data_IF_757306025620
#
_entry.id   IF_757306025620
#
_cell.length_a   1.000
_cell.length_b   1.000
_cell.length_c   1.000
_cell.angle_alpha   90.00
_cell.angle_beta   90.00
_cell.angle_gamma   90.00
#
_symmetry.space_group_name_H-M   'P 1'
#
loop_
_entity.id
_entity.type
_entity.pdbx_description
1 polymer ?
#
# COMPACT_ATOMS: atom_id res chain seq x y z
N UNK A 1 -26.63 -2.89 -25.45
CA UNK A 1 -25.18 -2.92 -25.06
C UNK A 1 -25.33 -2.11 -23.76
N UNK A 2 -25.49 -2.55 -22.61
CA UNK A 2 -25.33 -1.35 -21.41
C UNK A 2 -24.36 -0.94 -21.04
N UNK A 3 -23.71 0.20 -21.17
CA UNK A 3 -22.55 0.68 -20.43
C UNK A 3 -22.97 1.18 -18.91
N UNK A 4 -22.19 0.15 -17.61
CA UNK A 4 -22.08 0.79 -16.58
C UNK A 4 -21.20 1.70 -16.21
N UNK A 5 -21.75 3.25 -16.29
CA UNK A 5 -21.27 4.23 -15.67
C UNK A 5 -21.56 4.49 -14.31
N UNK A 6 -20.35 3.51 -13.52
CA UNK A 6 -20.20 3.24 -12.12
C UNK A 6 -19.84 4.92 -11.93
N UNK A 7 -20.90 6.00 -11.28
CA UNK A 7 -20.37 6.92 -10.47
C UNK A 7 -19.99 5.93 -9.42
N UNK A 8 -18.71 5.81 -8.47
CA UNK A 8 -18.41 6.07 -7.29
C UNK A 8 -18.81 6.89 -6.18
N UNK A 9 -19.76 6.27 -5.50
CA UNK A 9 -20.79 6.99 -4.55
C UNK A 9 -19.82 6.59 -3.19
N UNK A 10 -19.24 7.69 -2.61
CA UNK A 10 -18.81 7.79 -1.10
C UNK A 10 -18.42 8.86 -0.89
N UNK A 11 -19.50 9.76 -0.48
CA UNK A 11 -19.26 11.10 0.15
C UNK A 11 -18.49 12.44 -0.61
N UNK A 12 -18.89 13.54 -0.09
CA UNK A 12 -18.04 14.71 -0.69
C UNK A 12 -16.42 14.86 -0.63
N UNK A 13 -15.68 13.37 0.11
CA UNK A 13 -14.73 13.65 0.84
C UNK A 13 -13.83 12.65 0.33
N UNK A 14 -13.66 12.25 -1.26
CA UNK A 14 -13.01 11.09 -1.79
C UNK A 14 -12.59 11.77 -3.17
N UNK A 15 -11.62 11.95 -3.30
CA UNK A 15 -10.97 12.85 -4.28
C UNK A 15 -10.42 11.77 -6.01
N UNK A 16 -10.45 12.52 -6.96
CA UNK A 16 -10.20 12.84 -8.08
C UNK A 16 -11.14 11.13 -9.52
N UNK A 17 -11.90 11.74 -9.96
CA UNK A 17 -12.72 11.42 -10.71
C UNK A 17 -12.06 10.45 -11.87
N UNK A 18 -11.42 9.45 -11.71
CA UNK A 18 -11.50 8.65 -13.11
C UNK A 18 -12.19 7.83 -13.54
N UNK A 19 -12.72 8.05 -14.93
CA UNK A 19 -13.63 7.38 -15.50
C UNK A 19 -13.25 5.89 -15.82
N UNK A 20 -13.56 4.91 -15.75
CA UNK A 20 -12.79 3.71 -16.10
C UNK A 20 -14.29 3.35 -17.40
N UNK A 21 -13.65 2.37 -17.96
CA UNK A 21 -14.07 1.78 -19.22
C UNK A 21 -13.70 0.10 -18.70
N UNK A 22 -14.66 -0.86 -18.31
CA UNK A 22 -14.27 -2.29 -17.67
C UNK A 22 -15.27 -2.96 -18.64
N UNK A 23 -14.49 -4.05 -19.04
CA UNK A 23 -15.13 -5.05 -19.47
C UNK A 23 -16.37 -5.51 -18.97
N UNK A 24 -17.33 -5.97 -19.79
CA UNK A 24 -18.79 -6.58 -19.50
C UNK A 24 -18.13 -7.94 -18.55
N UNK A 25 -19.15 -7.60 -17.14
CA UNK A 25 -18.65 -9.05 -16.36
C UNK A 25 -17.46 -9.19 -15.85
N UNK A 26 -16.48 -7.74 -15.09
CA UNK A 26 -15.98 -7.60 -14.39
C UNK A 26 -16.71 -6.97 -13.52
N UNK A 27 -16.07 -7.55 -12.23
CA UNK A 27 -16.24 -6.56 -10.87
C UNK A 27 -15.54 -5.51 -10.08
N UNK A 28 -15.84 -4.72 -10.13
CA UNK A 28 -15.23 -3.54 -8.95
C UNK A 28 -15.03 -4.28 -8.17
N UNK A 29 -13.81 -4.49 -7.05
CA UNK A 29 -13.65 -4.66 -5.49
C UNK A 29 -13.80 -3.00 -4.75
N UNK A 30 -14.71 -2.92 -4.84
CA UNK A 30 -14.99 -1.56 -3.83
C UNK A 30 -14.72 -1.53 -2.01
N UNK A 31 -14.33 -2.75 -1.93
CA UNK A 31 -13.92 -2.61 -0.59
C UNK A 31 -12.62 -2.39 -0.06
N UNK A 32 -12.24 -2.52 -1.76
CA UNK A 32 -10.15 -2.30 -1.57
C UNK A 32 -9.92 -0.77 -1.91
N UNK A 33 -9.01 0.17 -2.15
CA UNK A 33 -8.78 1.37 -2.12
C UNK A 33 -7.37 1.39 -2.80
N UNK A 34 -6.97 1.52 -3.68
CA UNK A 34 -5.28 1.60 -4.15
C UNK A 34 -4.63 3.37 -4.06
N UNK A 35 -4.36 3.39 -3.37
CA UNK A 35 -3.67 5.13 -3.28
C UNK A 35 -2.22 5.29 -3.61
N UNK A 36 -2.51 6.46 -4.29
CA UNK A 36 -1.35 6.96 -5.04
C UNK A 36 -0.60 8.55 -5.17
N UNK A 37 0.64 8.59 -4.32
CA UNK A 37 0.63 10.36 -4.59
C UNK A 37 1.71 10.15 -5.39
N UNK A 38 1.80 10.90 -6.41
CA UNK A 38 2.41 10.61 -7.49
C UNK A 38 3.29 11.93 -6.87
N UNK A 39 4.71 11.93 -6.58
CA UNK A 39 5.40 13.09 -6.67
C UNK A 39 6.47 13.17 -7.90
N UNK A 40 6.31 14.54 -8.68
CA UNK A 40 6.83 14.91 -9.78
C UNK A 40 7.85 15.86 -9.29
N UNK A 41 9.01 15.52 -8.95
CA UNK A 41 10.15 16.37 -8.94
C UNK A 41 10.76 16.50 -10.03
N UNK A 42 11.40 17.52 -10.63
CA UNK A 42 11.43 18.41 -11.94
C UNK A 42 12.87 17.48 -12.91
N UNK A 43 12.96 15.99 -12.51
CA UNK A 43 13.90 14.90 -12.99
C UNK A 43 13.68 13.88 -12.77
N UNK A 44 12.42 13.58 -11.52
CA UNK A 44 12.48 12.20 -10.80
C UNK A 44 11.28 12.13 -10.43
N UNK A 45 10.33 10.65 -10.69
CA UNK A 45 9.08 10.52 -10.02
C UNK A 45 9.54 9.92 -8.81
N UNK A 46 9.23 10.02 -7.69
CA UNK A 46 8.53 9.72 -6.39
C UNK A 46 7.19 9.64 -6.32
N UNK A 47 6.62 8.80 -6.62
CA UNK A 47 5.29 8.17 -5.95
C UNK A 47 5.47 7.35 -4.67
N UNK A 48 4.73 7.46 -3.85
CA UNK A 48 4.18 6.57 -2.42
C UNK A 48 2.30 5.67 -2.76
N UNK A 49 2.71 4.20 -3.10
CA UNK A 49 1.89 3.68 -3.43
C UNK A 49 1.21 2.64 -2.35
N UNK A 50 0.34 2.63 -1.58
CA UNK A 50 -0.11 1.46 -0.86
C UNK A 50 -1.66 0.99 -0.96
N UNK A 51 -2.54 -0.11 -0.48
CA UNK A 51 -3.53 -0.54 -0.42
C UNK A 51 -3.78 -0.82 0.46
N UNK A 52 -5.62 0.28 0.66
CA UNK A 52 -6.35 -0.04 2.12
C UNK A 52 -7.58 -0.90 1.76
N UNK A 53 -7.98 -1.46 2.51
CA UNK A 53 -8.94 -1.90 3.00
C UNK A 53 -10.27 -1.29 3.32
N UNK A 54 -11.38 -1.22 3.18
CA UNK A 54 -13.12 -0.68 3.77
C UNK A 54 -13.53 -1.56 4.65
N UNK A 55 -13.61 -1.59 5.74
CA UNK A 55 -14.08 -2.27 6.57
C UNK A 55 -15.21 -1.75 7.06
N UNK A 56 -16.11 -2.48 7.49
CA UNK A 56 -17.15 -2.29 7.88
C UNK A 56 -17.73 -0.96 9.49
N UNK A 57 -16.81 -1.44 10.56
CA UNK A 57 -16.75 -0.74 11.70
C UNK A 57 -15.44 0.57 11.61
N UNK A 58 -15.28 1.33 10.45
CA UNK A 58 -13.95 2.20 10.12
C UNK A 58 -14.39 3.24 11.52
N UNK A 59 -15.52 3.69 11.90
CA UNK A 59 -16.20 5.03 12.77
C UNK A 59 -15.99 4.60 14.18
N UNK A 60 -15.83 2.68 13.92
CA UNK A 60 -15.70 2.59 15.76
C UNK A 60 -14.26 2.36 16.87
N UNK A 61 -14.36 2.71 17.67
CA UNK A 61 -13.36 2.60 18.66
C UNK A 61 -13.52 1.57 19.87
N UNK A 62 -12.96 0.69 20.53
CA UNK A 62 -12.97 0.34 21.32
C UNK A 62 -12.86 1.28 22.83
N UNK A 63 -14.13 0.61 23.90
CA UNK A 63 -14.34 1.54 24.83
C UNK A 63 -12.45 1.60 25.50
N UNK A 64 -12.16 0.37 25.69
CA UNK A 64 -10.66 1.02 27.06
C UNK A 64 -9.76 1.58 25.61
N UNK A 65 -10.37 1.66 24.39
CA UNK A 65 -9.22 2.93 23.50
C UNK A 65 -9.85 4.32 23.91
N UNK A 66 -11.00 4.48 23.79
CA UNK A 66 -11.51 5.71 24.16
C UNK A 66 -10.82 6.30 25.65
N UNK A 67 -11.16 4.96 26.73
CA UNK A 67 -10.32 5.30 27.91
C UNK A 67 -9.25 5.72 28.02
N UNK A 68 -8.11 5.47 27.41
CA UNK A 68 -6.67 5.57 26.89
C UNK A 68 -6.25 7.04 26.38
N UNK A 69 -7.29 7.03 25.45
CA UNK A 69 -7.59 8.61 24.89
C UNK A 69 -7.59 9.72 25.69
N UNK A 70 -9.01 9.57 26.98
CA UNK A 70 -9.61 10.73 27.65
C UNK A 70 -8.45 10.91 28.91
N UNK A 71 -7.59 9.92 29.33
CA UNK A 71 -6.66 9.83 30.46
C UNK A 71 -5.39 10.39 29.93
N UNK A 72 -5.18 10.42 28.37
CA UNK A 72 -4.16 11.36 27.99
C UNK A 72 -2.95 10.36 28.08
N UNK A 73 -3.10 9.50 27.89
CA UNK A 73 -1.80 8.52 27.54
C UNK A 73 -0.69 8.58 26.91
N UNK A 74 0.50 8.21 26.47
CA UNK A 74 1.54 8.15 25.72
C UNK A 74 1.35 7.11 24.97
N UNK A 75 2.14 6.98 24.04
CA UNK A 75 2.33 5.42 23.13
C UNK A 75 2.98 4.15 24.21
N UNK A 76 4.40 5.16 24.87
CA UNK A 76 4.82 4.18 26.03
C UNK A 76 4.58 4.03 27.09
N UNK A 77 2.87 4.10 27.32
CA UNK A 77 2.51 4.00 28.32
C UNK A 77 1.73 2.61 28.30
N UNK A 78 0.97 2.48 26.94
CA UNK A 78 0.21 1.43 26.61
C UNK A 78 0.87 0.17 25.77
N UNK A 79 2.37 0.11 25.52
CA UNK A 79 3.28 -0.84 25.23
C UNK A 79 4.32 -1.30 26.39
N UNK A 80 5.01 -2.55 26.36
CA UNK A 80 5.44 -3.29 26.88
C UNK A 80 7.18 -2.68 26.69
N UNK A 81 7.93 -3.15 27.26
CA UNK A 81 9.56 -2.83 27.50
C UNK A 81 9.93 -3.74 26.54
N UNK A 82 9.31 -4.60 25.59
CA UNK A 82 9.73 -5.20 24.67
C UNK A 82 8.99 -4.16 23.42
N UNK A 83 8.31 -3.44 23.66
CA UNK A 83 7.28 -3.08 22.40
C UNK A 83 5.93 -3.30 21.67
N UNK A 84 5.50 -4.52 22.81
CA UNK A 84 4.69 -5.33 22.74
C UNK A 84 3.23 -4.33 23.33
N UNK A 85 2.13 -4.28 23.02
CA UNK A 85 0.67 -3.67 23.46
C UNK A 85 0.46 -4.33 24.20
N UNK A 86 0.26 -3.64 25.34
CA UNK A 86 -0.16 -3.79 26.68
C UNK A 86 -2.25 -4.62 26.70
N UNK A 87 -2.49 -3.59 25.59
CA UNK A 87 -3.90 -3.90 24.68
C UNK A 87 -4.24 -3.65 23.80
N UNK A 88 -4.73 -4.54 23.12
CA UNK A 88 -5.22 -4.59 21.91
C UNK A 88 -6.75 -4.35 21.54
N UNK A 89 -6.58 -2.88 20.67
CA UNK A 89 -8.28 -2.72 20.31
C UNK A 89 -8.42 -3.82 18.64
N UNK A 90 -9.74 -4.01 19.19
CA UNK A 90 -10.11 -4.89 17.93
C UNK A 90 -10.69 -3.83 16.76
N UNK A 91 -11.35 -2.63 16.83
CA UNK A 91 -11.40 -1.98 15.59
C UNK A 91 -10.94 -0.93 15.33
N UNK A 92 -11.39 -0.72 14.15
CA UNK A 92 -10.36 0.40 13.17
C UNK A 92 -9.55 1.30 14.36
N UNK A 93 -10.47 1.72 14.76
CA UNK A 93 -10.27 3.11 15.80
C UNK A 93 -10.09 4.31 14.74
N UNK A 94 -10.74 4.55 13.83
CA UNK A 94 -10.19 5.25 12.10
C UNK A 94 -9.14 4.79 11.61
N UNK A 95 -8.43 3.98 11.64
CA UNK A 95 -7.29 3.55 10.83
C UNK A 95 -7.66 2.14 10.40
N UNK A 96 -7.56 2.31 8.96
CA UNK A 96 -7.88 1.21 8.10
C UNK A 96 -6.75 0.10 8.14
N UNK A 97 -7.15 -1.22 7.21
CA UNK A 97 -5.86 -2.06 7.16
C UNK A 97 -5.74 -1.54 6.19
N UNK A 98 -3.97 -1.67 6.30
CA UNK A 98 -3.34 -0.99 4.73
C UNK A 98 -2.15 -2.05 4.57
N UNK A 99 -1.58 -1.56 3.38
CA UNK A 99 -0.48 -2.14 3.29
C UNK A 99 0.64 -1.15 2.22
N UNK A 100 2.11 -0.40 2.52
CA UNK A 100 2.31 0.39 1.70
C UNK A 100 4.15 -0.11 2.34
N UNK A 101 5.04 0.22 1.89
CA UNK A 101 6.56 0.43 2.27
C UNK A 101 7.19 1.26 2.33
N UNK A 102 7.76 1.55 3.04
CA UNK A 102 8.43 2.63 3.72
C UNK A 102 10.33 2.72 4.17
N UNK A 103 11.02 3.72 4.07
CA UNK A 103 12.67 3.04 4.52
C UNK A 103 12.12 3.63 5.99
N UNK A 104 12.94 2.63 6.50
CA UNK A 104 13.11 2.71 8.15
C UNK A 104 13.82 4.37 8.42
N UNK A 105 14.58 4.91 8.15
CA UNK A 105 15.40 6.28 7.95
C UNK A 105 15.59 6.80 6.66
N UNK A 106 15.74 8.30 6.53
CA UNK A 106 15.85 9.05 5.30
C UNK A 106 17.24 8.47 4.67
N UNK A 107 17.48 7.69 3.50
CA UNK A 107 18.54 7.47 3.06
C UNK A 107 18.82 8.81 2.15
N UNK A 108 19.01 10.20 2.37
CA UNK A 108 18.77 11.87 2.04
C UNK A 108 20.27 11.75 1.95
N UNK A 109 21.06 10.97 0.83
CA UNK A 109 22.32 11.95 0.98
C UNK A 109 22.09 12.32 -0.64
N UNK A 110 21.65 13.46 -1.02
CA UNK A 110 21.38 14.22 -2.30
C UNK A 110 22.42 13.69 -3.39
N UNK A 111 24.07 13.53 -2.74
CA UNK A 111 24.79 13.53 -3.85
C UNK A 111 24.72 12.18 -4.44
N UNK A 112 24.23 10.76 -3.93
CA UNK A 112 24.28 9.54 -4.17
C UNK A 112 22.92 9.44 -5.26
N UNK A 113 22.29 10.31 -5.73
CA UNK A 113 21.68 10.20 -6.41
C UNK A 113 22.18 10.40 -8.37
N UNK A 114 23.22 11.29 -8.19
CA UNK A 114 23.66 11.64 -9.52
C UNK A 114 24.77 10.67 -10.03
N UNK A 115 25.10 9.00 -9.26
CA UNK A 115 26.29 8.67 -9.40
C UNK A 115 25.68 7.37 -10.11
N UNK A 116 24.75 6.61 -10.95
CA UNK A 116 23.98 5.41 -10.94
C UNK A 116 25.14 4.43 -9.99
N UNK A 117 25.17 4.98 -8.83
CA UNK A 117 25.12 4.16 -7.37
C UNK A 117 23.64 3.96 -7.13
N UNK A 118 23.56 2.58 -6.84
CA UNK A 118 22.23 2.34 -5.85
C UNK A 118 22.37 2.82 -4.65
N UNK A 119 20.98 3.72 -4.75
CA UNK A 119 20.75 4.08 -3.55
C UNK A 119 20.04 3.18 -3.02
N UNK A 120 20.51 1.94 -2.45
CA UNK A 120 20.83 1.11 -1.09
C UNK A 120 20.09 1.91 0.00
N UNK A 121 19.14 2.23 -0.16
CA UNK A 121 18.37 2.68 0.93
C UNK A 121 18.10 1.48 2.40
N UNK A 122 18.65 1.29 3.42
CA UNK A 122 18.67 0.90 4.63
C UNK A 122 17.75 0.67 4.99
N UNK A 123 17.08 -0.74 4.92
CA UNK A 123 16.03 -1.46 5.96
C UNK A 123 14.72 -0.28 6.03
N UNK A 124 14.51 -0.95 4.62
CA UNK A 124 12.82 -0.86 3.89
C UNK A 124 11.94 -1.86 5.31
N UNK A 125 11.00 -1.32 5.13
CA UNK A 125 10.16 -1.85 6.37
C UNK A 125 8.16 -1.82 5.19
N UNK A 126 7.74 -2.82 5.80
CA UNK A 126 6.38 -2.93 5.48
C UNK A 126 5.93 -2.12 7.28
N UNK A 127 4.74 -0.90 5.87
CA UNK A 127 4.17 0.30 6.27
C UNK A 127 4.87 1.01 7.41
N UNK A 128 6.30 1.27 7.08
CA UNK A 128 7.33 1.55 7.88
C UNK A 128 7.08 1.57 9.70
N UNK A 129 6.70 0.66 9.61
CA UNK A 129 7.12 -0.13 11.17
C UNK A 129 8.23 -0.72 11.81
N UNK A 130 9.23 -0.18 12.07
CA UNK A 130 10.54 0.08 12.64
C UNK A 130 11.08 0.71 13.59
N UNK A 131 11.81 0.08 14.42
CA UNK A 131 11.87 0.94 16.27
C UNK A 131 12.29 2.29 15.62
N UNK A 132 12.98 3.17 15.11
CA UNK A 132 13.37 4.23 14.44
C UNK A 132 12.39 5.30 14.26
N UNK A 133 11.33 4.56 13.83
CA UNK A 133 10.04 5.54 13.51
C UNK A 133 9.26 5.42 14.48
N UNK A 134 8.78 4.58 15.45
CA UNK A 134 8.05 4.09 16.47
C UNK A 134 9.03 5.28 17.73
N UNK A 135 10.00 5.21 18.21
CA UNK A 135 10.69 6.18 18.70
C UNK A 135 10.25 7.57 18.35
N UNK A 136 10.01 7.90 17.44
CA UNK A 136 9.49 9.46 17.35
C UNK A 136 7.76 9.64 17.48
N UNK A 137 7.44 8.73 17.72
CA UNK A 137 5.81 8.59 18.32
C UNK A 137 5.80 7.98 19.55
N UNK A 138 6.59 7.89 20.16
CA UNK A 138 6.82 6.99 21.88
C UNK A 138 6.40 8.24 22.66
N UNK A 139 6.63 9.23 22.64
CA UNK A 139 6.01 10.06 23.30
C UNK A 139 5.15 11.07 23.44
N UNK A 140 4.64 11.07 22.56
CA UNK A 140 3.48 11.99 21.66
C UNK A 140 2.10 10.98 22.74
N UNK A 141 1.16 12.29 23.07
CA UNK A 141 0.03 11.87 23.48
C UNK A 141 -1.27 10.92 22.15
N UNK A 142 -1.68 10.03 22.68
CA UNK A 142 -2.60 8.71 22.16
C UNK A 142 -3.67 10.00 21.35
N UNK A 143 -3.61 11.05 22.29
CA UNK A 143 -4.64 12.37 21.10
C UNK A 143 -4.07 13.30 20.19
N UNK A 144 -2.84 13.04 20.33
CA UNK A 144 -2.43 13.83 19.74
C UNK A 144 -1.84 12.28 17.88
N UNK A 145 -1.84 11.75 18.24
CA UNK A 145 -1.88 10.73 17.31
C UNK A 145 -3.27 9.88 16.89
N UNK A 146 -4.28 10.66 16.50
CA UNK A 146 -5.52 10.54 15.89
C UNK A 146 -5.52 10.27 14.33
N UNK A 147 -6.36 9.70 14.27
CA UNK A 147 -6.12 8.93 12.67
C UNK A 147 -6.29 10.60 11.50
N UNK A 148 -6.54 11.37 12.03
CA UNK A 148 -6.58 12.66 11.30
C UNK A 148 -5.03 13.83 11.15
N UNK A 149 -4.09 13.00 12.41
CA UNK A 149 -2.97 13.54 12.43
C UNK A 149 -1.51 12.63 12.05
N UNK A 150 -0.77 13.47 11.91
CA UNK A 150 0.70 12.67 11.31
C UNK A 150 1.62 11.85 11.88
N UNK A 151 1.53 10.40 11.99
CA UNK A 151 2.12 9.05 12.13
C UNK A 151 3.84 9.17 11.68
N UNK A 152 4.83 9.08 12.52
CA UNK A 152 6.00 8.48 11.94
C UNK A 152 5.91 6.75 11.33
N UNK A 153 5.47 6.13 12.60
CA UNK A 153 5.53 4.80 12.25
C UNK A 153 4.31 4.04 11.87
N UNK A 154 3.97 3.50 10.57
CA UNK A 154 2.58 2.60 10.76
C UNK A 154 3.04 1.19 11.36
N UNK A 155 2.42 0.38 11.35
CA UNK A 155 2.32 -1.12 11.74
C UNK A 155 2.09 -2.29 11.02
N UNK A 156 2.43 -2.72 10.88
CA UNK A 156 2.94 -4.33 9.94
C UNK A 156 1.75 -5.53 10.45
N UNK A 157 1.54 -5.62 12.14
CA UNK A 157 1.21 -6.67 12.75
C UNK A 157 -0.27 -6.39 13.06
N UNK A 158 -1.60 -7.24 12.56
CA UNK A 158 -2.75 -7.45 13.30
C UNK A 158 -2.63 -6.94 15.05
N UNK A 159 -1.41 -7.20 15.75
CA UNK A 159 -1.79 -6.75 17.06
C UNK A 159 -0.84 -5.49 17.28
N UNK A 160 -1.23 -4.41 17.16
CA UNK A 160 -1.25 -2.82 16.98
C UNK A 160 -1.94 -2.51 18.97
N UNK A 161 -0.88 -1.85 19.13
CA UNK A 161 -1.67 -1.05 20.74
C UNK A 161 -2.30 0.02 20.36
N UNK A 162 -2.71 0.54 19.29
CA UNK A 162 -3.59 1.30 18.90
C UNK A 162 -4.46 0.85 17.71
N UNK A 163 -4.71 -0.34 17.30
CA UNK A 163 -5.85 -1.42 15.89
C UNK A 163 -5.37 -2.39 15.90
N UNK A 164 -5.96 -3.13 15.95
CA UNK A 164 -6.00 -4.94 15.52
C UNK A 164 -5.51 -5.22 13.88
N UNK A 165 -5.19 -3.83 13.57
CA UNK A 165 -5.19 -3.57 11.80
C UNK A 165 -3.72 -3.06 11.73
N UNK A 166 -3.02 -3.84 10.77
CA UNK A 166 -1.91 -3.27 9.78
C UNK A 166 -2.40 -1.97 9.31
N UNK A 167 -1.34 -0.55 9.53
CA UNK A 167 -1.67 0.63 8.61
C UNK A 167 -0.80 1.11 8.14
N UNK A 168 -0.88 1.96 7.13
CA UNK A 168 0.11 2.52 6.29
C UNK A 168 0.13 4.05 7.59
N UNK A 169 1.13 5.04 7.71
CA UNK A 169 1.81 5.94 8.59
C UNK A 169 1.07 7.32 7.54
N UNK A 170 0.89 7.05 6.50
CA UNK A 170 0.21 8.44 5.46
C UNK A 170 -1.36 8.15 5.47
N UNK A 171 -1.57 7.14 6.00
CA UNK A 171 -3.39 6.80 5.83
C UNK A 171 -4.38 8.16 6.45
N UNK A 172 -3.69 9.05 7.53
CA UNK A 172 -3.89 9.97 7.56
C UNK A 172 -3.84 11.43 6.37
N UNK A 173 -3.90 11.05 5.67
CA UNK A 173 -4.41 11.77 4.16
C UNK A 173 -5.90 11.71 3.51
N UNK A 174 -6.06 10.82 3.86
CA UNK A 174 -7.59 10.50 3.40
C UNK A 174 -8.66 11.54 4.08
N UNK A 175 -7.96 12.08 5.54
CA UNK A 175 -9.00 13.36 5.85
C UNK A 175 -8.43 14.38 5.81
N UNK A 176 -7.54 14.70 4.49
CA UNK A 176 -7.12 15.53 4.06
C UNK A 176 -6.89 15.68 2.41
N UNK A 177 -8.17 16.70 2.32
CA UNK A 177 -8.52 16.41 0.32
C UNK A 177 -7.42 16.71 -0.71
N UNK A 178 -6.27 17.19 0.12
CA UNK A 178 -5.00 17.62 -0.95
C UNK A 178 -3.70 16.73 -0.64
N UNK A 179 -3.93 15.45 0.36
CA UNK A 179 -2.77 14.83 0.24
C UNK A 179 -2.71 13.63 -0.31
N UNK A 180 -4.13 13.17 -0.92
CA UNK A 180 -3.88 12.27 -1.74
C UNK A 180 -4.61 12.98 -3.04
N UNK A 181 -3.93 12.50 -3.88
CA UNK A 181 -4.13 13.22 -5.37
C UNK A 181 -4.64 11.84 -6.11
N UNK A 182 -4.69 10.61 -5.94
CA UNK A 182 -5.04 9.85 -6.66
C UNK A 182 -5.51 8.39 -6.46
N UNK A 183 -6.35 8.03 -6.18
CA UNK A 183 -7.37 6.94 -5.55
C UNK A 183 -7.80 6.11 -6.50
N UNK A 184 -8.01 4.66 -7.24
CA UNK A 184 -8.35 3.49 -7.44
C UNK A 184 -9.14 2.39 -6.91
N UNK A 185 -9.55 1.22 -7.67
CA UNK A 185 -9.83 0.10 -7.17
C UNK A 185 -9.51 -0.66 -7.99
N UNK A 186 -9.02 -1.70 -7.64
CA UNK A 186 -8.76 -3.12 -8.51
C UNK A 186 -10.33 -3.76 -8.93
N UNK A 187 -10.07 -4.70 -9.65
CA UNK A 187 -11.67 -5.66 -10.68
C UNK A 187 -10.82 -7.17 -10.25
N UNK A 188 -11.71 -7.52 -10.45
CA UNK A 188 -11.91 -9.04 -10.55
C UNK A 188 -11.93 -9.58 -12.08
N UNK A 189 -11.84 -9.97 -12.68
CA UNK A 189 -11.94 -10.69 -14.35
C UNK A 189 -13.44 -11.77 -14.02
N UNK A 190 -14.36 -11.29 -15.29
CA UNK A 190 -15.19 -12.69 -15.46
C UNK A 190 -15.34 -13.82 -14.86
N UNK A 191 -15.99 -14.25 -14.20
CA UNK A 191 -16.42 -15.43 -13.86
C UNK A 191 -14.89 -15.32 -12.31
N UNK A 192 -14.36 -14.53 -11.61
CA UNK A 192 -14.05 -15.06 -10.36
C UNK A 192 -15.35 -14.51 -9.65
N UNK A 193 -15.08 -15.80 -8.77
CA UNK A 193 -15.96 -15.76 -7.50
C UNK A 193 -16.20 -15.65 -6.35
N UNK A 194 -14.63 -15.16 -6.18
CA UNK A 194 -14.25 -15.15 -4.70
C UNK A 194 -14.55 -13.71 -4.69
N UNK A 195 -15.10 -14.01 -2.86
CA UNK A 195 -15.73 -12.57 -2.20
C UNK A 195 -14.80 -12.11 -1.71
N UNK A 196 -14.99 -10.86 -0.86
CA UNK A 196 -14.09 -9.78 -0.45
C UNK A 196 -13.13 -10.36 0.42
N UNK A 197 -13.98 -11.24 1.31
CA UNK A 197 -13.06 -11.38 2.62
C UNK A 197 -11.82 -12.73 1.94
N UNK A 198 -12.32 -13.17 0.95
CA UNK A 198 -11.06 -14.32 0.19
C UNK A 198 -9.90 -13.25 -0.30
N UNK A 199 -10.72 -12.25 -1.34
CA UNK A 199 -9.71 -11.17 -1.53
C UNK A 199 -8.62 -11.05 -0.37
N UNK A 200 -9.28 -10.15 1.27
CA UNK A 200 -8.38 -9.86 1.82
C UNK A 200 -7.43 -10.88 2.45
N UNK A 201 -7.64 -11.95 2.75
CA UNK A 201 -6.71 -12.82 3.59
C UNK A 201 -5.62 -13.43 2.05
N UNK A 202 -6.26 -13.23 1.07
CA UNK A 202 -5.19 -13.59 -0.08
C UNK A 202 -4.12 -12.47 0.10
N UNK A 203 -4.58 -10.70 0.23
CA UNK A 203 -3.65 -10.18 0.41
C UNK A 203 -2.75 -9.93 1.68
N UNK A 204 -3.60 -10.56 2.68
CA UNK A 204 -2.52 -10.50 4.28
C UNK A 204 -1.34 -11.71 4.12
N UNK A 205 -1.76 -12.68 3.24
CA UNK A 205 -1.01 -14.02 2.80
C UNK A 205 -0.30 -13.50 2.23
N UNK A 206 -0.08 -13.09 1.39
CA UNK A 206 1.22 -12.10 0.11
C UNK A 206 1.90 -11.53 0.87
N UNK A 207 1.18 -10.48 1.70
CA UNK A 207 1.86 -9.69 2.47
C UNK A 207 2.85 -10.08 3.53
N UNK A 208 2.30 -11.04 4.45
CA UNK A 208 3.07 -11.68 5.13
C UNK A 208 3.96 -12.45 4.85
N UNK A 209 4.12 -13.24 3.74
CA UNK A 209 5.18 -14.03 2.99
C UNK A 209 5.83 -12.76 2.77
N UNK A 210 6.01 -12.20 1.75
CA UNK A 210 6.57 -11.15 1.53
C UNK A 210 7.46 -10.68 2.28
N UNK A 211 6.94 -9.88 3.17
CA UNK A 211 7.86 -9.12 4.51
C UNK A 211 8.68 -10.32 5.57
N UNK A 212 8.35 -11.40 5.84
CA UNK A 212 9.47 -12.91 5.44
C UNK A 212 10.62 -13.32 4.67
N UNK A 213 9.85 -13.10 3.84
CA UNK A 213 11.32 -13.39 2.19
C UNK A 213 12.97 -12.55 2.69
N UNK A 214 12.63 -11.41 3.52
CA UNK A 214 13.99 -10.74 2.99
C UNK A 214 14.06 -10.01 2.55
N UNK A 215 13.16 -9.38 1.87
CA UNK A 215 13.18 -8.00 0.36
C UNK A 215 13.89 -7.51 0.92
N UNK A 216 15.19 -7.23 -0.24
CA UNK A 216 15.74 -5.98 -0.22
C UNK A 216 15.00 -4.79 -0.70
N UNK A 217 14.41 -4.09 0.04
CA UNK A 217 14.10 -3.05 0.02
C UNK A 217 15.09 -1.66 -0.65
N UNK A 218 14.96 -0.81 -1.38
CA UNK A 218 15.54 0.38 -2.23
C UNK A 218 14.51 1.35 -2.36
N UNK A 219 15.13 2.67 -2.61
CA UNK A 219 14.72 3.52 -3.01
C UNK A 219 15.37 3.78 -4.61
N UNK A 220 15.09 3.06 -5.67
CA UNK A 220 15.54 3.21 -6.68
C UNK A 220 15.01 3.62 -7.81
N UNK A 221 15.37 3.58 -9.21
CA UNK A 221 14.43 4.16 -10.33
C UNK A 221 13.76 3.21 -11.12
N UNK A 222 13.17 2.03 -10.49
CA UNK A 222 12.15 0.91 -10.81
C UNK A 222 12.90 -0.04 -11.42
N UNK A 223 13.59 -0.63 -10.73
CA UNK A 223 14.75 -1.57 -11.35
C UNK A 223 14.46 -2.91 -10.87
N UNK A 224 14.62 -3.64 -11.71
CA UNK A 224 14.88 -5.45 -11.62
C UNK A 224 15.02 -5.98 -10.38
N UNK A 225 15.61 -5.37 -9.79
CA UNK A 225 16.55 -5.91 -8.56
C UNK A 225 15.88 -4.87 -7.14
N UNK A 226 15.08 -4.19 -7.49
CA UNK A 226 14.07 -3.42 -6.72
C UNK A 226 13.04 -3.59 -5.68
N UNK A 227 12.74 -3.35 -4.51
CA UNK A 227 11.65 -3.60 -3.57
C UNK A 227 11.22 -2.88 -3.52
N UNK A 228 9.72 -2.14 -3.46
CA UNK A 228 9.43 -0.84 -3.48
C UNK A 228 8.30 -0.54 -3.10
N UNK A 229 7.72 0.30 -2.78
CA UNK A 229 6.10 0.50 -2.73
C UNK A 229 4.88 0.27 -4.19
N UNK A 230 6.03 0.42 -4.86
CA UNK A 230 5.30 0.39 -6.26
C UNK A 230 5.20 -1.47 -6.54
N UNK A 231 6.21 -1.52 -6.47
CA UNK A 231 7.15 -3.33 -7.04
C UNK A 231 5.92 -4.32 -6.18
N UNK A 232 6.11 -3.78 -4.69
CA UNK A 232 4.91 -4.26 -3.57
C UNK A 232 3.53 -4.59 -4.51
N UNK A 233 3.23 -3.38 -4.80
CA UNK A 233 1.60 -3.10 -5.24
C UNK A 233 1.47 -3.87 -6.56
N UNK A 234 2.78 -3.92 -7.27
CA UNK A 234 2.42 -4.82 -8.84
C UNK A 234 2.72 -6.29 -8.62
N UNK A 235 3.19 -6.63 -7.80
CA UNK A 235 3.34 -8.29 -6.92
C UNK A 235 2.13 -8.84 -6.45
N UNK A 236 1.64 -7.74 -5.77
CA UNK A 236 0.61 -8.05 -4.95
C UNK A 236 -0.79 -8.48 -5.68
N UNK A 237 -0.92 -7.01 -6.79
CA UNK A 237 -2.09 -7.30 -7.73
C UNK A 237 -2.06 -8.25 -8.46
N UNK A 238 -0.40 -8.66 -9.19
CA UNK A 238 -0.31 -9.77 -9.82
C UNK A 238 -0.98 -11.00 -9.41
N UNK A 239 -0.06 -11.21 -7.89
CA UNK A 239 -0.36 -12.48 -7.12
C UNK A 239 -1.69 -13.00 -6.86
N UNK A 240 -2.27 -11.44 -6.35
CA UNK A 240 -4.57 -11.72 -6.23
C UNK A 240 -5.08 -11.63 -6.98
N UNK A 241 -4.58 -11.72 -8.35
CA UNK A 241 -5.21 -11.65 -10.04
C UNK A 241 -6.94 -10.31 -9.77
N UNK A 242 -5.50 -9.41 -9.48
CA UNK A 242 -6.73 -8.43 -9.02
C UNK A 242 -6.22 -7.24 -10.77
N UNK A 243 -6.94 -6.64 -10.94
CA UNK A 243 -6.82 -6.13 -12.41
C UNK A 243 -6.53 -4.69 -11.95
N UNK A 244 -5.77 -4.07 -12.66
CA UNK A 244 -6.18 -2.26 -12.70
C UNK A 244 -5.89 -1.61 -13.53
N UNK A 245 -7.11 -1.90 -14.38
CA UNK A 245 -7.23 -1.32 -15.73
C UNK A 245 -7.01 0.46 -15.73
N UNK A 246 -6.94 0.85 -14.49
CA UNK A 246 -7.00 2.72 -14.70
C UNK A 246 -5.67 3.16 -14.84
N UNK A 247 -4.81 2.06 -13.97
CA UNK A 247 -3.11 2.80 -14.09
C UNK A 247 -2.61 1.68 -14.72
N UNK A 248 -2.68 0.45 -14.47
CA UNK A 248 -1.53 -0.52 -15.24
C UNK A 248 -2.14 -1.42 -16.92
N UNK A 249 -3.08 -0.95 -17.12
CA UNK A 249 -3.64 -1.17 -18.22
C UNK A 249 -2.51 -0.77 -19.29
N UNK A 250 -2.78 -0.54 -20.54
CA UNK A 250 -1.95 -0.42 -21.78
C UNK A 250 -1.40 1.31 -21.92
N UNK A 251 0.40 1.25 -21.22
CA UNK A 251 1.16 2.39 -20.94
C UNK A 251 0.62 3.41 -19.87
N UNK A 252 -0.22 3.58 -19.15
CA UNK A 252 -0.57 3.91 -18.06
C UNK A 252 0.01 4.25 -16.59
N UNK A 253 0.92 3.77 -16.52
CA UNK A 253 1.52 3.78 -15.19
C UNK A 253 3.00 3.69 -15.69
N UNK A 254 3.88 4.56 -15.35
CA UNK A 254 5.51 4.98 -15.44
C UNK A 254 6.23 4.13 -14.43
N UNK A 255 5.58 4.09 -13.31
CA UNK A 255 6.90 3.37 -13.13
C UNK A 255 6.24 1.69 -13.26
N UNK A 256 5.62 1.37 -13.46
CA UNK A 256 5.05 0.27 -14.21
C UNK A 256 5.91 -0.08 -15.46
N UNK A 257 5.79 0.81 -16.44
CA UNK A 257 6.50 0.61 -17.37
C UNK A 257 8.11 0.55 -16.95
N UNK A 258 8.40 1.09 -16.61
CA UNK A 258 9.56 1.14 -16.19
C UNK A 258 10.30 -0.10 -15.35
N UNK A 259 9.63 -1.03 -14.78
CA UNK A 259 9.69 -1.82 -13.72
C UNK A 259 9.51 -3.42 -15.10
N UNK A 260 8.36 -2.93 -15.86
CA UNK A 260 8.72 -4.22 -16.34
C UNK A 260 9.46 -4.13 -17.84
N UNK A 261 9.85 -2.89 -18.14
CA UNK A 261 11.27 -2.98 -19.27
C UNK A 261 12.82 -3.20 -18.35
N UNK A 262 12.69 -2.73 -17.11
CA UNK A 262 13.62 -3.55 -16.50
C UNK A 262 13.96 -5.22 -16.02
N UNK A 263 12.73 -5.60 -16.22
CA UNK A 263 12.83 -6.94 -16.21
C UNK A 263 12.89 -7.85 -17.71
N UNK A 264 12.24 -6.77 -18.45
CA UNK A 264 12.30 -7.83 -20.20
C UNK A 264 13.75 -7.65 -20.14
N UNK A 265 14.27 -7.03 -19.91
CA UNK A 265 15.82 -6.62 -20.41
C UNK A 265 16.46 -8.05 -19.44
N UNK A 266 16.33 -8.72 -18.61
CA UNK A 266 16.78 -10.08 -18.11
C UNK A 266 16.73 -10.81 -18.82
N UNK A 267 16.27 -10.78 -19.96
CA UNK A 267 15.71 -12.36 -20.42
C UNK A 267 16.66 -13.50 -21.10
N UNK A 268 18.04 -13.12 -20.71
CA UNK A 268 19.08 -13.87 -21.26
C UNK A 268 19.91 -14.58 -20.14
N UNK A 269 19.39 -16.31 -19.84
CA UNK A 269 19.93 -16.97 -19.11
C UNK A 269 20.44 -16.94 -17.47
N UNK A 270 19.50 -16.40 -17.50
CA UNK A 270 19.46 -16.28 -15.64
C UNK A 270 18.96 -17.08 -15.08
N UNK A 271 19.82 -18.20 -14.28
CA UNK A 271 19.13 -19.42 -13.49
C UNK A 271 18.58 -18.49 -11.97
N UNK A 272 18.05 -16.85 -12.06
CA UNK A 272 17.39 -16.39 -10.48
C UNK A 272 15.61 -16.85 -10.68
N UNK A 273 15.35 -18.14 -10.11
CA UNK A 273 14.31 -18.25 -10.05
C UNK A 273 13.11 -17.43 -9.36
N UNK A 274 13.80 -16.26 -8.49
CA UNK A 274 12.89 -15.36 -8.29
C UNK A 274 12.60 -14.01 -8.92
N UNK A 275 13.69 -13.72 -9.91
CA UNK A 275 13.50 -12.62 -10.84
C UNK A 275 12.65 -13.59 -12.12
N UNK A 276 12.68 -14.68 -11.96
CA UNK A 276 11.80 -15.53 -13.34
C UNK A 276 10.42 -15.05 -12.71
N UNK A 277 10.01 -15.28 -11.45
CA UNK A 277 9.02 -14.96 -11.05
C UNK A 277 8.06 -14.00 -11.38
N UNK A 278 9.16 -13.24 -10.83
CA UNK A 278 8.64 -11.39 -10.76
C UNK A 278 8.57 -10.96 -12.32
N UNK A 279 9.29 -11.82 -13.46
CA UNK A 279 8.79 -11.41 -14.67
C UNK A 279 7.64 -12.41 -15.37
N UNK A 280 7.01 -13.08 -14.61
CA UNK A 280 5.55 -14.13 -14.76
C UNK A 280 4.52 -12.99 -14.12
N UNK A 281 4.96 -12.97 -12.86
CA UNK A 281 3.90 -11.65 -11.86
C UNK A 281 3.80 -10.85 -12.75
N UNK A 282 4.75 -9.79 -13.10
CA UNK A 282 4.55 -9.03 -14.02
C UNK A 282 4.00 -8.84 -15.19
N UNK A 283 4.36 -10.13 -16.13
CA UNK A 283 3.16 -10.21 -17.42
C UNK A 283 1.73 -10.49 -16.92
N UNK A 284 1.89 -11.40 -16.37
CA UNK A 284 0.29 -12.10 -15.50
C UNK A 284 -0.72 -10.37 -15.20
N UNK A 285 0.13 -9.68 -14.50
CA UNK A 285 -0.94 -8.27 -14.12
C UNK A 285 -1.29 -7.81 -15.22
N UNK A 286 0.10 -7.57 -16.56
CA UNK A 286 -0.25 -6.68 -17.30
C UNK A 286 -1.39 -7.29 -18.09
N UNK A 287 -1.92 -8.41 -18.35
CA UNK A 287 -2.53 -9.71 -18.96
C UNK A 287 -4.25 -9.21 -18.38
N UNK A 288 -4.05 -9.39 -17.18
CA UNK A 288 -5.42 -9.39 -16.12
C UNK A 288 -5.79 -7.78 -16.37
N UNK A 289 -5.19 -6.69 -16.30
CA UNK A 289 -5.55 -5.51 -16.71
C UNK A 289 -5.71 -5.08 -17.99
N UNK A 290 -5.17 -5.43 -19.18
CA UNK A 290 -5.62 -5.41 -20.31
C UNK A 290 -6.51 -6.18 -20.33
N UNK A 291 -7.23 -7.33 -19.87
CA UNK A 291 -8.29 -7.93 -20.13
C UNK A 291 -9.64 -7.28 -19.43
N UNK A 292 -9.67 -6.83 -18.57
CA UNK A 292 -10.30 -5.99 -17.62
C UNK A 292 -10.97 -4.61 -18.12
N UNK A 293 -10.25 -3.94 -19.58
CA UNK A 293 -10.74 -2.60 -19.87
C UNK A 293 -11.43 -3.45 -20.97
N UNK A 294 -11.98 -2.54 -21.48
CA UNK A 294 -13.29 -2.73 -22.57
C UNK A 294 -12.66 -2.09 -23.92
N UNK A 295 -12.77 -2.33 -25.11
CA UNK A 295 -11.90 -2.22 -26.21
C UNK A 295 -12.80 -0.79 -26.88
#
# INVERSE_FOLDING_TARGET
>A
MSWATTQSVTSPRHSSKVTTKVKAGARKVETILIRRIPVNLLVFEVGHFWVEFLHEDEAEIDEPMQAIRQQGLKEKDIVDEKGEPLQISTKANGFRESYGWYPAGMPFQPLNIFNDKRVISSDGTLNGDHEKRRKKDNNKKLTELTPTQDRQAGRKTNHNEHSSRAFDPHQNGHFHEGKIKFTTSPYVLPGDSRTDEEIFNEIRAYVAAFDSEGEEWSWANDSYKETNCHTLLFLLLAHCNLADPECIGIELDRHFIRYKASLDKQTNGTNDEKLMERILLIKKLLNISKNAKAE
#
